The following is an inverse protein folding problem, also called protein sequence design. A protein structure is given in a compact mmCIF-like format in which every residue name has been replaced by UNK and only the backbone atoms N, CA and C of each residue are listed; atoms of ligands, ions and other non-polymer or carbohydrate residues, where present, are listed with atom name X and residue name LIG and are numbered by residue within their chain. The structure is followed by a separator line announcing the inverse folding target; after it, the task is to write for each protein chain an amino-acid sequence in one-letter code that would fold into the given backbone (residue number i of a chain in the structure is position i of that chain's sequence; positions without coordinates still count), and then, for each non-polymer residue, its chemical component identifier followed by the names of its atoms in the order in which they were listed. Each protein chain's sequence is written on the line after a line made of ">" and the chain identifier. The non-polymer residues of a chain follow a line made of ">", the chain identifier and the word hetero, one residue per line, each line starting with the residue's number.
data_IF_770114292991
#
_entry.id   IF_770114292991
#
_cell.length_a   1.000
_cell.length_b   1.000
_cell.length_c   1.000
_cell.angle_alpha   90.00
_cell.angle_beta   90.00
_cell.angle_gamma   90.00
#
_symmetry.space_group_name_H-M   'P 1'
#
loop_
_entity.id
_entity.type
_entity.pdbx_description
1 polymer ?
#
# COMPACT_ATOMS: atom_id res chain seq x y z
N UNK A 1 -96.31 4.45 155.36
CA UNK A 1 -94.74 4.06 155.10
C UNK A 1 -94.56 3.62 153.82
N UNK A 2 -94.15 4.58 152.62
CA UNK A 2 -92.83 5.34 152.51
C UNK A 2 -91.60 4.20 151.76
N UNK A 3 -91.10 4.73 150.71
CA UNK A 3 -89.88 4.75 150.39
C UNK A 3 -89.91 3.18 149.01
N UNK A 4 -90.16 3.84 147.75
CA UNK A 4 -89.36 4.32 147.06
C UNK A 4 -88.23 3.24 146.14
N UNK A 5 -87.41 3.67 145.00
CA UNK A 5 -86.47 3.66 143.74
C UNK A 5 -87.09 1.95 143.25
N UNK A 6 -87.13 1.99 141.80
CA UNK A 6 -86.53 2.40 141.03
C UNK A 6 -87.05 3.05 139.73
N UNK A 7 -87.56 4.25 139.19
CA UNK A 7 -87.82 4.43 138.09
C UNK A 7 -86.34 3.99 137.25
N UNK A 8 -86.10 3.40 136.19
CA UNK A 8 -84.48 3.01 135.49
C UNK A 8 -84.79 4.77 135.17
N UNK A 9 -84.49 5.97 135.63
CA UNK A 9 -83.99 7.08 135.35
C UNK A 9 -82.73 6.89 135.09
N UNK A 10 -82.16 5.72 135.25
CA UNK A 10 -80.88 5.75 134.72
C UNK A 10 -80.56 4.92 132.95
N UNK A 11 -81.73 4.88 131.83
CA UNK A 11 -81.58 5.30 130.61
C UNK A 11 -82.06 7.08 130.26
N UNK A 12 -82.52 7.90 131.21
CA UNK A 12 -83.21 9.11 130.25
C UNK A 12 -82.22 9.84 129.95
N UNK A 13 -80.80 10.21 130.94
CA UNK A 13 -79.98 11.09 130.34
C UNK A 13 -79.33 10.55 129.13
N UNK A 14 -78.82 8.91 129.31
CA UNK A 14 -77.86 8.65 128.15
C UNK A 14 -78.73 8.34 126.96
N UNK A 15 -79.62 8.21 126.14
CA UNK A 15 -80.65 8.13 125.33
C UNK A 15 -80.83 9.97 125.08
N UNK A 16 -81.45 10.73 125.28
CA UNK A 16 -80.84 11.91 125.30
C UNK A 16 -79.94 12.55 124.13
N UNK A 17 -78.95 11.77 124.03
CA UNK A 17 -77.58 11.57 123.59
C UNK A 17 -77.47 11.14 122.12
N UNK A 18 -78.07 10.23 122.27
CA UNK A 18 -78.16 8.77 121.48
C UNK A 18 -79.27 9.13 120.15
N UNK A 19 -78.53 9.07 118.81
CA UNK A 19 -79.99 9.28 117.57
C UNK A 19 -80.86 7.52 117.92
N UNK A 20 -82.72 7.78 117.68
CA UNK A 20 -83.19 6.80 117.34
C UNK A 20 -82.54 5.78 116.40
N UNK A 21 -82.89 4.66 115.81
CA UNK A 21 -82.74 3.23 115.30
C UNK A 21 -83.47 4.03 113.74
N UNK A 22 -84.67 4.69 114.41
CA UNK A 22 -85.60 5.21 113.46
C UNK A 22 -85.39 6.14 112.37
N UNK A 23 -83.97 6.83 112.63
CA UNK A 23 -83.84 8.02 112.32
C UNK A 23 -83.96 9.51 113.50
N UNK A 24 -83.31 10.83 112.90
CA UNK A 24 -83.68 11.53 113.79
C UNK A 24 -83.09 12.61 113.29
N UNK A 25 -82.88 13.65 113.15
CA UNK A 25 -82.31 15.24 112.57
C UNK A 25 -81.40 15.49 113.65
N UNK A 26 -79.88 15.56 113.66
CA UNK A 26 -78.91 15.89 113.94
C UNK A 26 -78.54 17.61 114.18
N UNK A 27 -78.53 18.41 115.08
CA UNK A 27 -78.83 20.26 114.98
C UNK A 27 -77.14 20.40 115.56
N UNK A 28 -76.64 21.18 114.47
CA UNK A 28 -75.43 21.61 114.78
C UNK A 28 -74.06 20.74 113.83
N UNK A 29 -72.75 21.66 113.93
CA UNK A 29 -71.91 20.59 113.31
C UNK A 29 -71.59 19.43 114.35
N UNK A 30 -71.30 18.54 113.24
CA UNK A 30 -70.76 16.98 113.44
C UNK A 30 -69.20 16.84 113.25
N UNK A 31 -68.32 16.80 114.24
CA UNK A 31 -67.12 16.70 114.23
C UNK A 31 -67.06 15.22 114.99
N UNK A 32 -66.32 14.29 113.17
CA UNK A 32 -66.11 13.15 113.35
C UNK A 32 -64.93 12.50 113.61
N UNK A 33 -64.02 13.51 113.50
CA UNK A 33 -62.22 12.92 113.72
C UNK A 33 -61.80 12.36 112.70
N UNK A 34 -60.96 11.46 112.90
CA UNK A 34 -60.30 10.42 112.37
C UNK A 34 -61.52 9.30 111.55
N UNK A 35 -62.71 8.96 112.37
CA UNK A 35 -63.63 8.12 112.19
C UNK A 35 -64.00 7.55 110.47
N UNK A 36 -64.52 6.40 110.05
CA UNK A 36 -64.59 6.46 108.86
C UNK A 36 -66.38 6.42 108.96
N UNK A 37 -67.26 7.03 107.70
CA UNK A 37 -68.55 6.58 107.75
C UNK A 37 -68.71 5.76 106.87
N UNK A 38 -69.56 4.29 107.31
CA UNK A 38 -69.66 3.10 106.20
C UNK A 38 -71.32 2.95 105.83
N UNK A 39 -71.32 2.55 104.93
CA UNK A 39 -72.47 1.89 104.35
C UNK A 39 -73.45 2.85 103.57
N UNK A 40 -72.48 4.21 103.12
CA UNK A 40 -73.37 5.26 102.09
C UNK A 40 -73.42 4.78 100.77
N UNK A 41 -74.14 4.71 100.02
CA UNK A 41 -74.73 4.29 99.00
C UNK A 41 -74.59 5.44 97.38
N UNK A 42 -74.48 4.90 96.82
CA UNK A 42 -74.07 6.24 95.62
C UNK A 42 -75.27 6.84 95.77
N UNK A 43 -75.18 8.13 95.62
CA UNK A 43 -76.14 9.68 95.63
C UNK A 43 -77.27 9.22 94.60
N UNK A 44 -78.35 9.30 95.00
CA UNK A 44 -79.47 9.43 94.14
C UNK A 44 -80.26 10.88 94.25
N UNK A 45 -80.27 11.49 95.32
CA UNK A 45 -81.11 13.14 95.16
C UNK A 45 -80.01 14.06 95.61
N UNK A 46 -80.00 15.24 95.15
CA UNK A 46 -78.75 16.12 95.40
C UNK A 46 -78.38 16.60 96.81
N UNK A 47 -79.14 16.36 97.84
CA UNK A 47 -78.30 16.21 99.40
C UNK A 47 -78.41 15.04 99.91
N UNK A 48 -78.03 13.81 99.30
CA UNK A 48 -77.34 13.16 99.56
C UNK A 48 -75.91 12.67 100.27
N UNK A 49 -74.80 12.14 100.58
CA UNK A 49 -73.48 11.94 100.87
C UNK A 49 -73.07 11.18 99.84
N UNK A 50 -72.27 11.83 99.29
CA UNK A 50 -71.34 11.14 98.02
C UNK A 50 -69.95 10.20 99.09
N UNK A 51 -69.93 9.05 98.26
CA UNK A 51 -68.49 8.43 98.40
C UNK A 51 -67.28 8.95 97.49
N UNK A 52 -66.26 8.56 98.31
CA UNK A 52 -64.99 9.21 97.24
C UNK A 52 -65.19 8.52 95.91
N UNK A 53 -65.32 7.38 96.35
CA UNK A 53 -65.15 6.67 94.80
C UNK A 53 -66.29 6.80 93.88
N UNK A 54 -67.21 6.87 94.12
CA UNK A 54 -68.81 7.61 93.20
C UNK A 54 -68.35 9.60 92.20
N UNK A 55 -67.49 10.21 93.63
CA UNK A 55 -67.25 11.50 92.98
C UNK A 55 -65.94 11.25 91.92
N UNK A 56 -64.92 10.21 92.02
CA UNK A 56 -63.86 10.42 91.75
C UNK A 56 -63.89 9.73 90.24
N UNK A 57 -65.38 8.74 90.37
CA UNK A 57 -65.64 7.93 89.34
C UNK A 57 -66.25 8.77 88.05
N UNK A 58 -67.06 9.83 88.42
CA UNK A 58 -68.18 10.57 88.12
C UNK A 58 -67.03 12.04 87.36
N UNK A 59 -66.01 12.05 88.04
CA UNK A 59 -64.95 12.94 87.33
C UNK A 59 -64.30 12.70 85.94
N UNK A 60 -63.94 11.03 86.58
CA UNK A 60 -63.08 10.34 85.64
C UNK A 60 -63.82 10.09 84.05
N UNK A 61 -64.98 9.60 83.92
CA UNK A 61 -66.06 9.37 83.33
C UNK A 61 -66.02 11.17 82.45
N UNK A 62 -66.17 12.30 83.12
CA UNK A 62 -66.49 13.31 82.75
C UNK A 62 -65.36 13.93 81.68
N UNK A 63 -63.95 13.59 82.65
CA UNK A 63 -62.65 13.60 81.69
C UNK A 63 -62.52 12.72 79.99
N UNK A 64 -62.53 11.42 80.37
CA UNK A 64 -63.14 10.50 79.24
C UNK A 64 -63.98 10.81 77.77
N UNK A 65 -64.89 11.80 78.59
CA UNK A 65 -65.73 12.03 77.87
C UNK A 65 -65.27 13.77 77.09
N UNK A 66 -65.09 14.29 77.85
CA UNK A 66 -63.65 15.95 77.20
C UNK A 66 -62.72 14.93 76.10
N UNK A 67 -62.45 14.16 76.58
CA UNK A 67 -60.76 13.69 75.89
C UNK A 67 -61.49 13.07 74.52
N UNK A 68 -62.69 12.14 74.46
CA UNK A 68 -62.86 11.62 73.33
C UNK A 68 -63.37 12.77 72.73
N UNK A 69 -64.59 13.37 72.60
CA UNK A 69 -64.54 15.05 72.49
C UNK A 69 -63.86 15.39 71.43
N UNK A 70 -62.71 15.97 72.14
CA UNK A 70 -61.04 16.75 72.08
C UNK A 70 -60.74 16.18 70.57
N UNK A 71 -60.61 14.95 70.88
CA UNK A 71 -60.08 13.85 69.90
C UNK A 71 -60.53 13.67 68.75
N UNK A 72 -62.07 13.15 68.82
CA UNK A 72 -62.89 13.32 67.62
C UNK A 72 -62.75 14.84 66.72
N UNK A 73 -63.21 15.93 67.32
CA UNK A 73 -62.90 17.14 66.65
C UNK A 73 -61.55 17.06 66.17
N UNK A 74 -59.75 17.59 66.73
CA UNK A 74 -59.20 17.14 65.98
C UNK A 74 -59.26 16.00 64.71
N UNK A 75 -59.33 15.05 64.94
CA UNK A 75 -59.74 13.64 64.26
C UNK A 75 -60.56 14.27 62.58
N UNK A 76 -61.72 14.85 63.10
CA UNK A 76 -62.05 15.66 61.72
C UNK A 76 -61.77 16.59 61.22
N UNK A 77 -61.29 17.54 62.27
CA UNK A 77 -60.33 18.50 61.34
C UNK A 77 -59.23 18.35 60.34
N UNK A 78 -58.72 16.88 61.24
CA UNK A 78 -57.50 16.34 59.99
C UNK A 78 -58.07 15.76 58.87
N UNK A 79 -59.10 14.97 59.00
CA UNK A 79 -59.66 14.39 58.28
C UNK A 79 -60.89 14.99 57.03
N UNK A 80 -61.12 16.68 57.35
CA UNK A 80 -61.64 16.99 56.39
C UNK A 80 -60.99 18.69 55.70
N UNK A 81 -59.74 18.63 56.45
CA UNK A 81 -59.16 19.88 56.02
C UNK A 81 -58.65 19.67 54.59
N UNK A 82 -58.61 20.36 53.99
CA UNK A 82 -57.88 20.50 52.18
C UNK A 82 -56.96 20.20 52.36
N UNK A 83 -56.21 19.82 51.36
CA UNK A 83 -54.76 18.91 51.24
C UNK A 83 -54.26 20.75 51.71
N UNK A 84 -54.37 21.85 51.51
CA UNK A 84 -53.58 23.01 51.80
C UNK A 84 -53.56 23.55 52.83
N UNK A 85 -54.01 23.02 53.98
CA UNK A 85 -53.84 22.77 55.04
C UNK A 85 -53.42 21.75 56.11
N UNK A 86 -53.23 20.72 55.40
CA UNK A 86 -52.88 19.72 56.24
C UNK A 86 -50.95 19.17 56.41
N UNK A 87 -50.36 19.82 57.17
CA UNK A 87 -49.36 20.33 57.34
C UNK A 87 -48.74 18.87 57.40
N UNK A 88 -49.28 17.89 57.97
CA UNK A 88 -48.79 16.50 57.88
C UNK A 88 -48.43 15.86 56.34
N UNK A 89 -49.85 16.14 55.75
CA UNK A 89 -50.04 15.18 54.88
C UNK A 89 -48.98 16.37 53.40
N UNK A 90 -48.54 17.28 53.81
CA UNK A 90 -47.76 18.16 52.80
C UNK A 90 -46.27 17.63 53.35
N UNK A 91 -46.11 17.07 54.73
CA UNK A 91 -44.84 16.35 54.62
C UNK A 91 -44.76 15.09 54.36
N UNK A 92 -45.67 14.25 54.41
CA UNK A 92 -45.54 13.06 53.40
C UNK A 92 -45.53 12.68 52.03
N UNK A 93 -45.87 14.08 51.48
CA UNK A 93 -45.87 14.07 50.21
C UNK A 93 -44.23 14.85 49.99
N UNK A 94 -43.66 15.57 50.44
CA UNK A 94 -42.43 16.05 50.20
C UNK A 94 -41.25 14.95 50.48
N UNK A 95 -41.54 13.95 51.99
CA UNK A 95 -40.84 13.42 51.87
C UNK A 95 -40.94 12.11 50.70
N UNK A 96 -41.86 11.58 50.33
CA UNK A 96 -42.95 10.88 49.54
C UNK A 96 -41.59 10.92 47.95
N UNK A 97 -42.53 12.82 47.75
CA UNK A 97 -41.37 13.40 46.35
C UNK A 97 -39.86 13.61 46.96
N UNK A 98 -39.22 13.73 47.77
CA UNK A 98 -38.08 13.16 47.84
C UNK A 98 -37.24 11.89 47.83
N UNK A 99 -37.96 10.73 47.73
CA UNK A 99 -37.60 9.92 47.59
C UNK A 99 -38.45 9.66 45.62
N UNK A 100 -39.25 10.06 45.55
CA UNK A 100 -39.23 9.74 43.78
C UNK A 100 -38.69 10.80 43.21
N UNK A 101 -38.54 12.19 43.64
CA UNK A 101 -37.32 12.98 42.76
C UNK A 101 -36.06 12.62 42.86
N UNK A 102 -35.66 11.91 44.20
CA UNK A 102 -34.35 11.41 43.94
C UNK A 102 -34.51 9.79 43.12
N UNK A 103 -35.49 9.65 42.42
CA UNK A 103 -35.92 8.38 41.85
C UNK A 103 -35.60 8.83 40.21
N UNK A 104 -36.21 10.26 39.83
CA UNK A 104 -36.51 10.83 39.06
C UNK A 104 -34.87 11.56 38.40
N UNK A 105 -34.46 12.19 39.53
CA UNK A 105 -33.24 12.77 39.10
C UNK A 105 -31.92 11.87 38.84
N UNK A 106 -32.12 10.56 39.56
CA UNK A 106 -30.73 9.73 39.48
C UNK A 106 -31.28 8.67 37.79
N UNK A 107 -32.60 8.82 37.53
CA UNK A 107 -32.86 8.47 35.95
C UNK A 107 -32.66 9.29 35.09
N UNK A 108 -32.11 10.39 35.69
CA UNK A 108 -31.67 11.41 34.61
C UNK A 108 -29.80 11.25 34.64
N UNK A 109 -29.55 10.17 35.23
CA UNK A 109 -27.63 9.99 35.28
C UNK A 109 -26.90 8.99 34.91
N UNK A 110 -26.39 8.65 34.05
CA UNK A 110 -26.10 7.52 34.03
C UNK A 110 -25.01 6.41 34.86
N UNK A 111 -25.45 5.51 35.12
CA UNK A 111 -24.64 4.47 36.05
C UNK A 111 -23.53 4.52 35.84
N UNK A 112 -22.77 4.43 36.58
CA UNK A 112 -20.84 3.85 37.00
C UNK A 112 -20.84 2.38 36.39
N UNK A 113 -21.64 1.42 36.59
CA UNK A 113 -21.81 -0.15 35.86
C UNK A 113 -23.17 -0.13 35.28
N UNK A 114 -22.94 -0.41 34.56
CA UNK A 114 -23.78 -1.03 33.26
C UNK A 114 -25.57 0.29 33.47
N UNK A 115 -25.38 0.89 32.11
CA UNK A 115 -26.70 1.85 31.85
C UNK A 115 -26.30 1.76 30.49
N UNK A 116 -27.70 1.68 29.70
CA UNK A 116 -27.84 2.01 28.36
C UNK A 116 -28.65 3.27 28.34
N UNK A 117 -27.59 4.32 27.40
CA UNK A 117 -28.17 5.95 26.85
C UNK A 117 -29.41 5.30 25.72
N UNK A 118 -30.14 5.80 25.79
CA UNK A 118 -30.99 6.08 24.60
C UNK A 118 -31.36 7.45 24.52
N UNK A 119 -31.16 7.99 22.51
CA UNK A 119 -30.94 8.84 22.06
C UNK A 119 -29.27 9.33 21.49
N UNK A 120 -29.72 10.40 20.93
CA UNK A 120 -27.96 10.68 20.49
C UNK A 120 -27.07 11.88 21.86
N UNK A 121 -26.15 11.21 22.30
CA UNK A 121 -25.17 11.71 22.91
C UNK A 121 -24.56 12.93 21.85
N UNK A 122 -24.87 13.80 22.66
CA UNK A 122 -23.75 15.35 22.02
C UNK A 122 -22.20 15.64 23.27
N UNK A 123 -21.39 15.50 22.46
CA UNK A 123 -20.23 15.63 22.79
C UNK A 123 -19.37 16.85 22.77
N UNK A 124 -18.83 17.87 23.46
CA UNK A 124 -18.43 19.28 23.58
C UNK A 124 -17.33 19.33 22.87
N UNK A 125 -16.57 18.34 22.78
CA UNK A 125 -15.36 18.57 22.28
C UNK A 125 -14.72 17.51 21.53
N UNK A 126 -14.14 17.07 21.10
CA UNK A 126 -12.83 16.11 20.87
C UNK A 126 -12.28 15.39 21.95
N UNK A 127 -12.16 14.26 22.00
CA UNK A 127 -11.53 13.42 22.99
C UNK A 127 -9.92 14.19 23.28
N UNK A 128 -9.70 14.14 24.28
CA UNK A 128 -8.59 14.63 24.93
C UNK A 128 -7.59 13.36 25.80
N UNK A 129 -8.36 11.94 26.05
CA UNK A 129 -7.78 11.16 27.03
C UNK A 129 -8.07 9.47 26.02
N UNK A 130 -7.27 9.22 26.31
CA UNK A 130 -6.97 7.87 25.55
C UNK A 130 -8.25 6.85 25.56
N UNK A 131 -8.83 6.94 26.80
CA UNK A 131 -10.16 6.06 27.22
C UNK A 131 -11.13 6.81 27.55
N UNK A 132 -11.11 8.06 26.37
CA UNK A 132 -12.57 8.92 26.69
C UNK A 132 -13.34 8.43 25.82
N UNK A 133 -14.67 8.92 25.67
CA UNK A 133 -15.87 8.72 24.35
C UNK A 133 -15.48 9.78 23.22
N UNK A 134 -15.52 9.15 22.18
CA UNK A 134 -14.85 9.73 20.93
C UNK A 134 -16.03 10.64 20.16
N UNK A 135 -16.01 11.62 19.84
CA UNK A 135 -16.56 12.35 18.50
C UNK A 135 -16.81 11.67 17.53
N UNK A 136 -18.11 11.11 16.59
CA UNK A 136 -18.01 11.37 15.43
C UNK A 136 -17.14 12.09 14.47
N UNK A 137 -17.39 13.19 14.47
CA UNK A 137 -15.91 14.07 13.88
C UNK A 137 -14.60 13.55 13.93
N UNK A 138 -14.34 13.36 15.19
CA UNK A 138 -13.02 12.84 15.43
C UNK A 138 -12.52 11.77 14.62
N UNK A 139 -13.07 10.72 14.93
CA UNK A 139 -12.80 9.43 14.07
C UNK A 139 -13.34 9.45 12.55
N UNK A 140 -14.07 10.21 11.76
CA UNK A 140 -14.69 10.61 10.60
C UNK A 140 -13.09 11.23 10.44
N UNK A 141 -12.25 12.01 10.94
CA UNK A 141 -11.62 13.19 10.39
C UNK A 141 -10.08 11.83 10.55
N UNK A 142 -10.02 11.10 11.46
CA UNK A 142 -8.37 10.08 11.90
C UNK A 142 -8.93 8.89 10.88
N UNK A 143 -10.03 8.69 10.45
CA UNK A 143 -9.83 7.57 9.23
C UNK A 143 -9.64 8.64 7.79
N UNK A 144 -10.38 9.87 7.57
CA UNK A 144 -9.65 10.20 6.79
C UNK A 144 -8.08 10.68 6.31
N UNK A 145 -7.59 11.03 7.67
CA UNK A 145 -5.95 11.19 7.33
C UNK A 145 -5.69 9.92 7.03
N UNK A 146 -6.10 8.74 7.75
CA UNK A 146 -5.51 7.28 7.30
C UNK A 146 -5.58 7.21 5.80
N UNK A 147 -7.00 7.67 5.27
CA UNK A 147 -7.14 6.98 3.94
C UNK A 147 -6.71 7.70 3.14
N UNK A 148 -6.03 9.37 3.65
CA UNK A 148 -5.47 10.33 2.49
C UNK A 148 -4.01 9.70 2.49
N UNK A 149 -3.60 9.40 3.43
CA UNK A 149 -2.03 8.93 3.86
C UNK A 149 -1.98 7.41 3.06
N UNK A 150 -2.82 6.60 3.02
CA UNK A 150 -2.92 5.23 2.14
C UNK A 150 -3.00 5.51 0.91
N UNK A 151 -3.32 6.37 0.15
CA UNK A 151 -4.12 7.36 -1.00
C UNK A 151 -2.33 7.82 -1.56
N UNK A 152 -1.42 8.00 -0.91
CA UNK A 152 0.00 8.47 -1.32
C UNK A 152 0.75 7.54 -1.29
N UNK A 153 0.15 5.93 -1.04
CA UNK A 153 1.30 4.83 -0.78
C UNK A 153 0.88 3.91 -1.60
N UNK A 154 2.02 3.28 -2.53
CA UNK A 154 1.87 1.94 -3.50
C UNK A 154 1.36 1.14 -2.75
N UNK A 155 0.45 0.44 -3.20
CA UNK A 155 -0.07 -0.97 -2.35
C UNK A 155 1.09 -2.13 -2.76
N UNK A 156 1.34 -3.28 -2.17
CA UNK A 156 2.08 -4.24 -2.51
C UNK A 156 1.49 -5.14 -3.50
N UNK A 157 0.07 -5.35 -3.87
CA UNK A 157 -0.61 -5.78 -5.05
C UNK A 157 -1.70 -4.70 -5.61
N UNK A 158 -1.28 -5.20 -7.30
CA UNK A 158 -2.41 -4.63 -8.26
C UNK A 158 -2.48 -2.72 -8.23
N UNK A 159 -1.48 -2.38 -8.03
CA UNK A 159 -1.42 -0.20 -8.12
C UNK A 159 -1.32 -0.25 -9.36
N UNK A 160 -1.99 0.89 -9.75
CA UNK A 160 -1.53 1.16 -11.11
C UNK A 160 -1.28 2.75 -10.56
N UNK A 161 -0.18 3.41 -10.74
CA UNK A 161 0.78 4.25 -10.80
C UNK A 161 0.20 5.61 -11.57
N UNK A 162 -1.10 6.56 -10.93
CA UNK A 162 -1.21 7.27 -12.16
C UNK A 162 -0.39 8.55 -12.14
N UNK A 163 0.34 9.54 -12.81
CA UNK A 163 1.19 10.30 -12.95
C UNK A 163 2.63 9.42 -13.05
N UNK A 164 3.87 10.58 -13.05
CA UNK A 164 5.47 10.06 -12.81
C UNK A 164 5.88 10.18 -12.10
N UNK A 165 6.47 8.92 -11.43
CA UNK A 165 7.44 8.46 -10.66
C UNK A 165 8.91 8.94 -10.83
N UNK A 166 9.24 9.16 -9.83
CA UNK A 166 10.66 9.76 -9.68
C UNK A 166 11.32 9.38 -8.65
N UNK A 167 12.41 8.45 -9.15
CA UNK A 167 13.22 7.25 -8.26
C UNK A 167 14.37 8.64 -7.77
N UNK A 168 15.02 8.24 -6.89
CA UNK A 168 15.93 9.61 -5.99
C UNK A 168 17.53 8.98 -6.69
N UNK A 169 17.64 7.38 -6.95
CA UNK A 169 18.99 7.14 -7.40
C UNK A 169 18.82 6.14 -8.65
N UNK A 170 19.71 5.89 -9.29
CA UNK A 170 19.95 4.47 -9.91
C UNK A 170 19.88 3.56 -8.95
N UNK A 171 19.66 1.92 -9.69
CA UNK A 171 19.58 0.77 -9.33
C UNK A 171 20.67 0.50 -8.76
N UNK A 172 21.08 -0.43 -7.50
CA UNK A 172 21.91 -1.02 -6.78
C UNK A 172 21.98 -2.05 -6.98
N UNK A 173 20.58 -3.05 -6.63
CA UNK A 173 20.11 -4.32 -6.46
C UNK A 173 19.33 -4.90 -7.66
N UNK A 174 19.49 -5.58 -8.07
CA UNK A 174 19.34 -6.35 -9.55
C UNK A 174 17.69 -6.62 -9.40
N UNK A 175 16.71 -6.01 -7.97
CA UNK A 175 15.53 -6.47 -8.12
C UNK A 175 14.99 -4.94 -7.58
N UNK A 176 15.73 -4.13 -8.09
CA UNK A 176 15.21 -2.61 -7.79
C UNK A 176 14.63 -1.62 -9.09
N UNK A 177 13.88 -1.04 -9.21
CA UNK A 177 13.34 0.14 -10.28
C UNK A 177 14.46 0.39 -11.13
N UNK A 178 14.57 0.58 -12.42
CA UNK A 178 15.65 1.11 -12.66
C UNK A 178 14.98 2.45 -13.11
N UNK A 179 16.15 4.10 -13.27
CA UNK A 179 16.00 5.24 -13.64
C UNK A 179 15.84 5.18 -15.02
N UNK A 180 15.38 5.55 -15.87
CA UNK A 180 15.37 5.99 -17.52
C UNK A 180 16.89 6.26 -18.01
N UNK A 181 17.73 6.85 -17.04
CA UNK A 181 19.23 7.58 -17.48
C UNK A 181 20.13 6.25 -17.27
N UNK A 182 19.62 5.28 -16.29
CA UNK A 182 20.25 3.80 -15.68
C UNK A 182 20.18 2.95 -17.15
N UNK A 183 18.53 2.60 -17.55
CA UNK A 183 18.79 2.14 -18.58
C UNK A 183 19.58 2.68 -19.87
N UNK A 184 19.39 4.00 -20.33
CA UNK A 184 20.06 4.49 -21.85
C UNK A 184 21.30 4.61 -21.73
N UNK A 185 21.82 4.60 -20.45
CA UNK A 185 23.64 4.25 -20.22
C UNK A 185 23.97 3.20 -20.14
N UNK A 186 22.77 2.04 -20.36
CA UNK A 186 23.84 1.09 -19.94
C UNK A 186 23.23 -0.06 -21.45
N UNK A 187 22.47 0.43 -22.02
CA UNK A 187 22.23 0.47 -23.73
C UNK A 187 23.34 1.05 -24.73
N UNK A 188 23.42 2.49 -24.15
CA UNK A 188 24.65 2.85 -25.03
C UNK A 188 25.77 2.27 -24.56
N UNK A 189 26.65 1.54 -23.90
CA UNK A 189 27.37 0.93 -22.90
C UNK A 189 27.47 -0.10 -24.13
N UNK A 190 26.31 -0.68 -24.25
CA UNK A 190 26.11 -1.99 -24.79
C UNK A 190 26.08 -1.88 -26.23
N UNK A 191 25.73 -0.93 -26.90
CA UNK A 191 26.18 -0.17 -28.58
C UNK A 191 27.77 0.02 -28.84
N UNK A 192 28.00 0.84 -27.81
CA UNK A 192 29.76 0.86 -27.77
C UNK A 192 30.58 0.22 -27.57
N UNK A 193 30.56 -1.59 -26.97
CA UNK A 193 31.17 -2.29 -26.77
C UNK A 193 31.13 -3.12 -28.37
N UNK A 194 29.58 -3.09 -28.64
CA UNK A 194 29.61 -4.10 -29.66
C UNK A 194 30.16 -3.59 -31.03
N UNK A 195 29.93 -2.17 -31.26
CA UNK A 195 30.84 -1.65 -32.28
C UNK A 195 32.21 -1.50 -32.32
N UNK A 196 32.60 -1.71 -30.94
CA UNK A 196 34.23 -1.72 -30.83
C UNK A 196 34.97 -3.07 -30.91
N UNK A 197 33.84 -3.93 -30.77
CA UNK A 197 34.50 -5.62 -30.63
C UNK A 197 34.40 -5.69 -32.53
N UNK A 198 32.90 -5.46 -33.03
CA UNK A 198 32.72 -5.34 -34.62
C UNK A 198 34.22 -4.69 -35.38
N UNK A 199 34.94 -3.68 -34.61
CA UNK A 199 35.99 -3.10 -35.48
C UNK A 199 37.36 -3.88 -35.21
N UNK A 200 37.32 -4.15 -33.94
CA UNK A 200 38.42 -5.32 -33.54
C UNK A 200 38.89 -6.58 -34.27
N UNK A 201 37.51 -7.16 -35.06
CA UNK A 201 37.05 -8.33 -35.08
C UNK A 201 37.31 -8.03 -37.37
N UNK A 202 37.27 -6.76 -37.17
CA UNK A 202 37.01 -6.23 -39.03
C UNK A 202 38.60 -6.04 -38.98
N UNK A 203 39.41 -5.64 -37.85
CA UNK A 203 41.11 -5.56 -37.79
C UNK A 203 41.69 -6.63 -37.39
N UNK A 204 41.56 -7.70 -36.91
CA UNK A 204 42.00 -8.89 -36.86
C UNK A 204 41.87 -9.44 -38.14
N UNK A 205 40.96 -9.54 -38.89
CA UNK A 205 40.52 -10.49 -40.19
C UNK A 205 41.03 -9.53 -41.31
N UNK A 206 41.34 -8.25 -41.53
CA UNK A 206 42.29 -7.58 -42.18
C UNK A 206 44.28 -7.85 -42.14
N UNK A 207 44.46 -8.10 -40.89
CA UNK A 207 45.59 -8.18 -40.18
C UNK A 207 46.06 -9.78 -40.23
N UNK A 208 45.36 -10.80 -40.22
CA UNK A 208 45.53 -12.38 -40.31
C UNK A 208 45.10 -13.17 -41.56
N UNK A 209 44.47 -11.69 -41.97
CA UNK A 209 44.72 -12.43 -44.07
C UNK A 209 46.33 -12.84 -44.46
N UNK A 210 46.44 -13.44 -45.30
CA UNK A 210 47.69 -13.76 -45.40
C UNK A 210 48.47 -12.25 -46.16
N UNK A 211 49.63 -11.78 -45.76
CA UNK A 211 50.12 -10.08 -46.26
C UNK A 211 49.70 -10.08 -47.86
N UNK A 212 48.83 -10.21 -48.37
CA UNK A 212 48.47 -10.00 -50.13
C UNK A 212 47.23 -9.94 -50.27
N UNK A 213 46.24 -9.55 -49.11
CA UNK A 213 44.74 -9.74 -49.25
C UNK A 213 44.04 -8.57 -48.75
N UNK A 214 44.76 -7.91 -48.10
CA UNK A 214 45.13 -6.69 -46.95
C UNK A 214 44.26 -5.58 -47.49
N UNK A 215 43.81 -4.97 -48.45
CA UNK A 215 43.26 -4.05 -48.72
C UNK A 215 42.77 -4.08 -50.25
N UNK A 216 41.00 -3.33 -50.34
CA UNK A 216 40.56 -3.44 -51.77
C UNK A 216 41.61 -2.80 -52.82
N UNK A 217 42.40 -1.73 -51.95
CA UNK A 217 43.13 -1.17 -53.31
C UNK A 217 44.36 -2.21 -53.51
N UNK A 218 44.89 -3.25 -53.12
CA UNK A 218 46.03 -4.27 -53.16
C UNK A 218 45.13 -5.12 -54.63
N UNK A 219 44.05 -5.51 -54.43
CA UNK A 219 43.22 -6.62 -55.07
C UNK A 219 42.89 -5.75 -56.44
N UNK A 220 42.74 -4.65 -56.33
CA UNK A 220 42.49 -3.71 -57.58
C UNK A 220 43.86 -3.14 -58.35
N UNK A 221 45.11 -2.89 -57.46
CA UNK A 221 46.49 -3.33 -58.23
C UNK A 221 46.88 -4.18 -59.30
N UNK A 222 46.13 -5.74 -58.11
CA UNK A 222 46.35 -7.05 -58.84
C UNK A 222 45.71 -7.06 -60.13
N UNK A 223 44.56 -6.75 -60.16
CA UNK A 223 43.97 -6.60 -61.24
C UNK A 223 44.19 -6.14 -62.36
N UNK A 224 44.35 -5.09 -61.69
CA UNK A 224 45.12 -4.33 -62.97
C UNK A 224 46.79 -4.86 -63.30
N UNK A 225 47.59 -5.44 -62.65
CA UNK A 225 48.52 -6.04 -62.89
C UNK A 225 48.56 -7.26 -63.84
N UNK A 226 47.44 -8.16 -63.76
CA UNK A 226 46.84 -9.25 -64.36
C UNK A 226 46.58 -8.80 -65.72
N UNK A 227 45.46 -7.63 -65.98
CA UNK A 227 45.26 -7.56 -67.08
C UNK A 227 46.23 -6.43 -68.43
N UNK A 228 47.53 -6.07 -67.03
CA UNK A 228 48.62 -5.10 -67.99
C UNK A 228 49.43 -6.29 -68.33
N UNK A 229 49.73 -7.44 -67.36
CA UNK A 229 50.56 -8.36 -68.12
C UNK A 229 50.34 -9.20 -68.95
N UNK A 230 48.52 -9.72 -69.27
CA UNK A 230 48.24 -10.20 -70.19
C UNK A 230 48.00 -9.31 -71.25
N UNK A 231 47.82 -8.32 -71.72
CA UNK A 231 48.39 -7.43 -73.22
C UNK A 231 49.98 -7.32 -73.05
N UNK A 232 50.81 -7.13 -71.68
CA UNK A 232 51.98 -7.25 -72.16
C UNK A 232 52.76 -8.89 -73.03
N UNK A 233 51.94 -9.47 -72.68
CA UNK A 233 52.16 -11.36 -72.87
C UNK A 233 51.50 -11.33 -74.45
N UNK A 234 50.69 -10.93 -75.03
CA UNK A 234 49.87 -10.91 -75.93
C UNK A 234 50.48 -10.52 -76.83
N UNK A 235 50.83 -8.56 -76.68
CA UNK A 235 51.47 -7.80 -77.88
C UNK A 235 53.27 -7.97 -77.81
N UNK A 236 53.53 -9.70 -77.55
CA UNK A 236 54.59 -10.10 -77.66
C UNK A 236 54.83 -11.60 -78.74
N UNK A 237 53.47 -11.79 -79.02
CA UNK A 237 53.11 -13.28 -79.72
C UNK A 237 52.50 -12.50 -80.95
N UNK A 238 53.17 -13.61 -82.29
CA UNK A 238 52.97 -13.53 -83.63
C UNK A 238 51.14 -13.81 -83.49
N UNK A 239 50.04 -13.44 -84.13
CA UNK A 239 48.74 -13.89 -84.77
C UNK A 239 48.69 -14.97 -85.30
N UNK A 240 47.82 -16.18 -85.20
CA UNK A 240 47.67 -17.27 -86.61
C UNK A 240 46.84 -16.07 -87.98
N UNK A 241 46.09 -15.27 -87.30
CA UNK A 241 45.56 -14.39 -88.75
C UNK A 241 46.54 -13.74 -89.41
N UNK A 242 47.91 -13.78 -89.17
CA UNK A 242 48.52 -12.87 -89.79
C UNK A 242 49.25 -11.53 -88.61
N UNK A 243 50.17 -10.84 -88.75
CA UNK A 243 50.79 -9.82 -87.93
C UNK A 243 52.29 -9.13 -89.39
N UNK A 244 52.26 -7.95 -88.03
CA UNK A 244 52.91 -7.13 -89.14
C UNK A 244 54.02 -6.75 -88.25
N UNK A 245 55.52 -7.51 -88.21
CA UNK A 245 56.63 -7.68 -87.60
C UNK A 245 57.50 -6.21 -88.12
N UNK A 246 57.92 -5.25 -86.95
CA UNK A 246 58.75 -4.30 -87.23
C UNK A 246 60.12 -4.60 -86.42
N UNK A 247 61.07 -4.33 -87.24
CA UNK A 247 62.18 -5.13 -86.80
C UNK A 247 62.89 -6.45 -87.62
N UNK A 248 64.30 -6.69 -86.76
CA UNK A 248 64.78 -7.96 -87.35
C UNK A 248 63.90 -9.34 -86.61
N UNK A 249 63.32 -10.00 -87.71
CA UNK A 249 62.51 -11.43 -86.69
C UNK A 249 64.46 -12.59 -86.47
N UNK A 250 64.80 -12.53 -85.36
CA UNK A 250 65.54 -13.86 -85.15
C UNK A 250 64.79 -15.24 -85.72
N UNK A 251 65.35 -16.12 -85.88
CA UNK A 251 64.54 -17.31 -85.94
C UNK A 251 65.69 -18.18 -85.49
N UNK A 252 66.87 -18.01 -85.14
CA UNK A 252 67.64 -18.71 -84.29
C UNK A 252 68.04 -20.23 -85.11
N UNK A 253 67.97 -21.24 -84.87
CA UNK A 253 68.40 -22.83 -85.77
C UNK A 253 66.95 -22.69 -86.05
N UNK A 254 65.75 -22.58 -85.70
CA UNK A 254 64.67 -22.67 -86.00
C UNK A 254 64.43 -23.01 -87.76
N UNK A 255 63.70 -24.03 -88.67
CA UNK A 255 62.68 -24.12 -89.91
C UNK A 255 61.92 -23.60 -89.71
N UNK A 256 61.76 -22.80 -91.07
CA UNK A 256 60.28 -22.48 -91.57
C UNK A 256 59.52 -23.90 -92.84
N UNK A 257 59.00 -24.11 -92.02
CA UNK A 257 58.50 -25.70 -92.46
C UNK A 257 57.53 -25.97 -93.51
N UNK A 258 57.06 -24.88 -94.02
CA UNK A 258 55.69 -24.75 -95.50
C UNK A 258 56.01 -23.79 -95.84
N UNK A 259 57.08 -22.87 -96.21
CA UNK A 259 57.10 -22.26 -97.12
C UNK A 259 56.51 -22.00 -98.83
N UNK A 260 56.07 -21.49 -99.01
CA UNK A 260 55.41 -21.90 -100.43
C UNK A 260 56.46 -21.33 -101.28
N UNK A 261 56.54 -22.23 -102.96
CA UNK A 261 56.88 -21.45 -103.95
C UNK A 261 56.65 -19.59 -104.29
N UNK A 262 57.63 -18.64 -104.17
CA UNK A 262 57.76 -16.95 -103.82
C UNK A 262 56.96 -17.14 -105.07
N UNK A 263 55.21 -16.22 -105.43
CA UNK A 263 54.76 -15.83 -106.31
C UNK A 263 54.96 -14.39 -106.44
N UNK A 264 55.38 -13.63 -105.62
CA UNK A 264 55.40 -12.15 -106.00
C UNK A 264 57.00 -11.86 -105.85
N UNK A 265 57.63 -10.77 -105.84
CA UNK A 265 58.31 -10.02 -105.59
C UNK A 265 59.31 -9.69 -104.16
N UNK A 266 58.16 -9.62 -102.90
CA UNK A 266 58.32 -9.53 -102.17
C UNK A 266 58.23 -10.88 -101.46
N UNK A 267 57.41 -11.85 -101.62
CA UNK A 267 58.00 -13.12 -100.95
C UNK A 267 59.05 -13.70 -100.71
N UNK A 268 59.32 -14.41 -99.23
CA UNK A 268 60.29 -14.97 -98.40
C UNK A 268 60.43 -16.50 -99.74
N UNK A 269 61.53 -16.62 -100.55
CA UNK A 269 62.11 -17.24 -101.43
C UNK A 269 62.34 -18.76 -100.41
N UNK A 270 61.54 -19.84 -100.64
CA UNK A 270 62.41 -21.56 -100.27
C UNK A 270 63.54 -21.66 -100.74
N UNK A 271 64.26 -22.76 -100.31
CA UNK A 271 65.44 -23.36 -100.48
C UNK A 271 65.46 -24.14 -102.60
N UNK A 272 64.04 -24.99 -102.31
CA UNK A 272 63.86 -25.49 -103.44
C UNK A 272 63.65 -24.80 -104.95
N UNK A 273 62.96 -23.59 -104.55
CA UNK A 273 62.53 -22.53 -105.69
C UNK A 273 64.47 -22.00 -106.17
N UNK A 274 65.00 -21.87 -104.94
CA UNK A 274 66.27 -20.89 -105.55
C UNK A 274 67.24 -21.87 -105.92
N UNK A 275 67.43 -23.14 -105.60
CA UNK A 275 68.06 -23.81 -106.41
C UNK A 275 67.68 -24.32 -108.40
N UNK A 276 66.43 -23.74 -107.82
CA UNK A 276 65.86 -24.52 -109.04
C UNK A 276 65.75 -23.27 -110.82
N UNK A 277 65.96 -22.03 -110.18
CA UNK A 277 66.37 -21.06 -110.67
C UNK A 277 67.69 -20.52 -110.81
N UNK A 278 68.48 -21.00 -110.28
CA UNK A 278 70.15 -21.10 -110.20
C UNK A 278 70.81 -22.12 -110.84
N UNK A 279 70.78 -22.04 -112.07
CA UNK A 279 71.37 -23.19 -112.91
C UNK A 279 72.77 -23.59 -112.42
N UNK A 280 72.61 -24.70 -111.55
CA UNK A 280 74.09 -25.40 -111.37
C UNK A 280 74.71 -25.32 -112.50
N UNK A 281 76.01 -24.65 -112.01
CA UNK A 281 77.18 -24.41 -113.05
C UNK A 281 77.92 -25.08 -113.85
N UNK A 282 77.16 -26.17 -114.74
CA UNK A 282 77.99 -27.42 -115.20
C UNK A 282 76.99 -26.98 -116.68
N UNK A 283 75.73 -26.03 -117.15
CA UNK A 283 75.53 -26.10 -118.70
C UNK A 283 75.36 -24.71 -119.11
N UNK A 284 76.01 -24.12 -119.55
CA UNK A 284 76.23 -22.82 -120.41
C UNK A 284 76.43 -23.12 -121.99
N UNK A 285 75.56 -23.94 -122.66
CA UNK A 285 75.54 -24.30 -123.89
C UNK A 285 76.79 -24.48 -124.69
N UNK A 286 77.54 -24.39 -124.33
CA UNK A 286 79.57 -24.83 -125.00
C UNK A 286 80.17 -25.77 -124.26
N UNK A 287 79.70 -26.57 -123.32
CA UNK A 287 80.67 -28.06 -122.60
C UNK A 287 81.04 -27.72 -120.90
N UNK A 288 81.40 -28.86 -120.85
CA UNK A 288 81.56 -29.28 -119.20
C UNK A 288 83.11 -27.97 -118.76
N UNK A 289 82.59 -26.88 -117.83
CA UNK A 289 83.41 -26.24 -117.20
C UNK A 289 83.66 -27.44 -115.54
N UNK A 290 85.03 -27.87 -116.13
CA UNK A 290 85.49 -28.83 -114.63
C UNK A 290 86.52 -27.73 -113.81
N UNK A 291 85.84 -26.74 -113.17
CA UNK A 291 86.85 -26.12 -112.03
C UNK A 291 87.19 -26.73 -111.02
N UNK A 292 88.32 -27.50 -111.83
CA UNK A 292 89.49 -28.00 -110.60
C UNK A 292 90.15 -27.18 -110.02
N UNK A 293 90.23 -27.86 -108.75
CA UNK A 293 91.22 -26.68 -108.06
C UNK A 293 92.31 -27.45 -107.39
N UNK A 294 92.65 -28.41 -108.58
CA UNK A 294 94.30 -29.11 -108.21
C UNK A 294 95.32 -28.46 -108.82
N UNK A 295 96.41 -27.89 -108.33
CA UNK A 295 97.37 -27.52 -109.34
C UNK A 295 97.64 -27.90 -110.62
N UNK A 296 98.14 -27.49 -111.58
CA UNK A 296 98.91 -28.38 -112.92
C UNK A 296 100.22 -28.82 -113.18
N UNK A 297 100.90 -29.89 -113.41
CA UNK A 297 101.90 -30.24 -113.23
C UNK A 297 102.45 -30.80 -114.91
N UNK A 298 103.59 -30.00 -115.26
CA UNK A 298 104.83 -30.54 -116.42
C UNK A 298 104.31 -29.79 -117.69
N UNK A 299 104.96 -28.72 -117.91
CA UNK A 299 105.72 -28.23 -118.93
C UNK A 299 105.63 -29.34 -120.57
N UNK A 300 104.58 -28.43 -121.35
CA UNK A 300 104.64 -28.24 -122.68
C UNK A 300 103.24 -27.19 -123.18
N UNK A 301 104.62 -25.90 -123.35
CA UNK A 301 104.10 -25.12 -124.75
C UNK A 301 102.74 -24.83 -124.96
N UNK A 302 102.28 -23.93 -124.39
CA UNK A 302 101.02 -22.75 -125.36
C UNK A 302 100.01 -22.93 -125.66
N UNK A 303 98.67 -22.56 -124.44
CA UNK A 303 97.25 -23.11 -125.25
C UNK A 303 96.38 -22.58 -123.65
N UNK A 304 96.72 -21.11 -123.50
CA UNK A 304 96.37 -20.20 -122.53
C UNK A 304 94.44 -20.45 -122.97
N UNK A 305 93.82 -20.18 -121.70
CA UNK A 305 92.62 -19.38 -122.16
C UNK A 305 91.83 -18.52 -121.33
N UNK A 306 92.90 -17.34 -121.48
CA UNK A 306 92.10 -16.01 -121.51
C UNK A 306 90.50 -15.61 -121.95
N UNK A 307 89.72 -15.55 -121.09
CA UNK A 307 88.65 -14.52 -121.53
C UNK A 307 88.45 -13.07 -121.23
N UNK A 308 88.76 -12.37 -120.97
CA UNK A 308 87.98 -10.93 -120.69
C UNK A 308 86.97 -10.57 -121.48
N UNK A 309 86.04 -10.03 -121.07
CA UNK A 309 85.26 -9.01 -121.02
C UNK A 309 84.07 -9.29 -119.88
#
# INVERSE_FOLDING_TARGET
>A
MQYVDAVATGSGAGLALKLNLSGGTMSGAIAMGTNLITGITNPVSAQDASTKLYTDTAEANAISTSNTYTDGLVTTLKGTASAAFDTLGEIETEIGNLSTSSTAGLALKVAKAGDTMTGSLILNADPSHVFGAATKQYVDAVTISSTAGIALKVAKAGDTMTGTLVLNADPINSLEAATKSYADDRESGAVTTSSADATAKDALIIGTATAGYDTLGEIETKIIALTSGTSGSLATKVAKAGDTMSGVLNMGTNKITSLATPTASTDAANKAYVDAITPSASSNGFGTRTVSTSAPAGTGSDGDIHYQI
#
